data_IF_971579267545
#
_entry.id   IF_971579267545
#
_cell.length_a   1.000
_cell.length_b   1.000
_cell.length_c   1.000
_cell.angle_alpha   90.00
_cell.angle_beta   90.00
_cell.angle_gamma   90.00
#
_symmetry.space_group_name_H-M   'P 1'
#
loop_
_entity.id
_entity.type
_entity.pdbx_description
1 polymer ?
#
# COMPACT_ATOMS: atom_id res chain seq x y z
N UNK A 1 -14.75 8.08 3.06
CA UNK A 1 -14.36 7.56 1.90
C UNK A 1 -14.92 6.25 1.74
N UNK A 2 -16.16 6.08 1.17
CA UNK A 2 -16.46 4.70 0.58
C UNK A 2 -15.30 3.62 0.81
N UNK A 3 -15.62 2.44 1.15
CA UNK A 3 -14.93 1.02 0.76
C UNK A 3 -14.52 1.07 -0.59
N UNK A 4 -14.84 1.58 -1.48
CA UNK A 4 -14.74 0.96 -2.89
C UNK A 4 -14.22 2.51 -3.95
N UNK A 5 -13.84 3.85 -2.37
CA UNK A 5 -13.03 4.64 -3.35
C UNK A 5 -12.05 4.82 -2.90
N UNK A 6 -11.00 5.60 -3.70
CA UNK A 6 -9.20 6.34 -3.63
C UNK A 6 -10.01 7.76 -3.94
N UNK A 7 -8.49 8.24 -3.65
CA UNK A 7 -8.45 10.27 -4.64
C UNK A 7 -6.92 9.99 -4.71
N UNK A 8 -6.92 10.03 -6.04
CA UNK A 8 -5.63 10.37 -6.88
C UNK A 8 -5.06 11.68 -6.90
N UNK A 9 -4.21 12.22 -6.81
CA UNK A 9 -3.86 13.47 -6.36
C UNK A 9 -2.04 13.75 -7.24
N UNK A 10 -2.05 14.53 -8.02
CA UNK A 10 -1.14 14.70 -9.20
C UNK A 10 -0.67 15.86 -8.89
N UNK A 11 0.85 16.50 -9.06
CA UNK A 11 1.29 17.87 -9.20
C UNK A 11 1.26 18.92 -7.74
N UNK A 12 0.97 17.73 -7.22
CA UNK A 12 1.20 18.83 -5.33
C UNK A 12 2.94 18.91 -5.23
N UNK A 13 3.00 20.02 -5.19
CA UNK A 13 4.10 20.92 -4.86
C UNK A 13 4.38 21.18 -2.89
N UNK A 14 5.88 20.79 -2.80
CA UNK A 14 5.86 20.54 -1.31
C UNK A 14 6.57 22.54 -1.14
N UNK A 15 5.63 22.83 -0.44
CA UNK A 15 6.38 24.15 0.06
C UNK A 15 7.39 24.63 1.30
N UNK A 16 7.15 23.56 2.34
CA UNK A 16 7.94 23.36 3.50
C UNK A 16 8.29 22.07 3.65
N UNK A 17 9.37 22.11 4.38
CA UNK A 17 10.25 21.38 5.37
C UNK A 17 9.99 21.49 6.32
N UNK A 18 10.32 19.97 7.44
CA UNK A 18 9.46 19.92 8.62
C UNK A 18 10.52 18.91 9.60
N UNK A 19 10.41 19.46 11.12
CA UNK A 19 11.22 18.12 11.77
C UNK A 19 10.05 17.28 12.76
N UNK A 20 10.61 16.52 13.75
CA UNK A 20 9.56 16.03 14.48
C UNK A 20 8.12 15.10 13.90
N UNK A 21 7.49 14.69 14.48
CA UNK A 21 6.37 13.93 14.37
C UNK A 21 5.52 14.16 15.59
N UNK A 22 3.97 14.37 15.31
CA UNK A 22 3.15 14.31 16.28
C UNK A 22 3.03 15.54 17.53
N UNK A 23 3.55 15.34 18.41
CA UNK A 23 3.32 16.62 19.12
C UNK A 23 4.75 17.60 19.34
N UNK A 24 5.78 16.89 18.46
CA UNK A 24 7.45 17.39 18.33
C UNK A 24 7.13 18.20 16.46
N UNK A 25 6.38 17.56 15.93
CA UNK A 25 5.84 18.33 14.55
C UNK A 25 6.53 20.12 15.25
N UNK A 26 7.49 20.75 13.93
CA UNK A 26 7.87 21.60 13.56
C UNK A 26 8.17 21.89 12.31
N UNK A 27 7.99 23.37 11.42
CA UNK A 27 8.53 24.35 10.62
C UNK A 27 9.92 24.40 10.54
N UNK A 28 10.72 23.16 9.83
CA UNK A 28 12.09 23.74 9.42
C UNK A 28 12.31 24.76 8.91
N UNK A 29 11.80 24.53 7.71
CA UNK A 29 12.12 25.92 6.16
C UNK A 29 11.30 25.96 5.36
N UNK A 30 11.29 26.84 4.31
CA UNK A 30 10.72 26.94 3.00
C UNK A 30 11.77 25.77 2.03
N UNK A 31 10.90 25.24 1.68
CA UNK A 31 11.38 24.49 0.44
C UNK A 31 11.39 24.21 -0.71
N UNK A 32 12.01 24.86 -1.75
CA UNK A 32 12.46 25.27 -3.26
C UNK A 32 12.01 23.31 -3.63
N UNK A 33 10.85 22.95 -4.32
CA UNK A 33 10.62 21.96 -4.99
C UNK A 33 11.49 21.57 -6.10
N UNK A 34 12.27 20.60 -6.16
CA UNK A 34 12.86 20.12 -7.57
C UNK A 34 12.70 18.97 -8.47
N UNK A 35 11.17 18.73 -8.46
CA UNK A 35 10.75 17.78 -8.61
C UNK A 35 10.01 18.02 -9.53
N UNK A 36 11.00 17.19 -11.00
CA UNK A 36 10.78 17.10 -12.82
C UNK A 36 9.36 17.29 -12.87
N UNK A 37 8.95 18.35 -13.58
CA UNK A 37 7.73 18.06 -14.23
C UNK A 37 7.48 17.05 -15.14
N UNK A 38 5.92 16.87 -15.26
CA UNK A 38 6.15 16.37 -16.88
C UNK A 38 4.47 16.55 -17.33
N UNK A 39 4.49 16.21 -18.57
CA UNK A 39 2.84 16.82 -19.28
C UNK A 39 2.10 15.17 -19.38
N UNK A 40 1.17 15.82 -18.34
CA UNK A 40 -0.09 15.16 -18.41
C UNK A 40 -0.84 14.83 -19.48
N UNK A 41 -0.85 15.86 -20.58
CA UNK A 41 -1.33 16.35 -21.63
C UNK A 41 -0.41 16.12 -22.71
N UNK A 42 -0.14 15.25 -23.78
CA UNK A 42 0.15 14.95 -24.77
C UNK A 42 0.34 16.08 -26.11
N UNK A 43 -1.21 16.69 -26.10
CA UNK A 43 -1.93 17.28 -27.24
C UNK A 43 -2.31 18.44 -26.39
N UNK A 44 -2.13 19.40 -25.81
CA UNK A 44 -2.41 20.27 -25.11
C UNK A 44 -1.77 21.13 -24.68
N UNK A 45 -0.91 22.19 -25.43
CA UNK A 45 -0.05 22.98 -25.14
C UNK A 45 0.04 24.24 -24.09
N UNK A 46 -1.20 24.27 -23.24
CA UNK A 46 -1.82 25.52 -21.96
C UNK A 46 -2.24 24.70 -21.10
N UNK A 47 -2.29 23.80 -20.79
CA UNK A 47 -2.50 23.39 -19.25
C UNK A 47 -1.50 22.92 -18.12
N UNK A 48 -0.28 23.62 -18.49
CA UNK A 48 0.76 23.87 -17.58
C UNK A 48 1.65 22.20 -17.30
N UNK A 49 2.54 22.26 -16.85
CA UNK A 49 3.91 21.41 -16.65
C UNK A 49 3.30 20.98 -14.97
N UNK A 50 2.92 19.70 -15.46
CA UNK A 50 2.77 19.47 -13.56
C UNK A 50 3.95 18.58 -12.75
N UNK A 51 3.90 18.94 -11.52
CA UNK A 51 5.22 18.39 -11.09
C UNK A 51 4.76 16.58 -11.29
N UNK A 52 5.94 15.95 -11.22
CA UNK A 52 6.11 14.19 -11.35
C UNK A 52 5.77 13.72 -9.74
N UNK A 53 5.08 14.56 -8.74
CA UNK A 53 4.41 13.83 -7.42
C UNK A 53 3.28 13.26 -7.68
N UNK A 54 2.96 12.73 -7.17
CA UNK A 54 1.63 11.24 -7.44
C UNK A 54 1.39 11.05 -5.78
N UNK A 55 0.44 11.14 -5.34
CA UNK A 55 -0.06 10.70 -4.14
C UNK A 55 -1.76 9.96 -4.06
N UNK A 56 -1.57 8.50 -3.22
CA UNK A 56 -2.96 8.21 -3.60
C UNK A 56 -3.49 8.47 -1.69
N UNK A 57 -4.13 8.74 -1.89
CA UNK A 57 -5.32 8.63 -0.64
C UNK A 57 -5.88 8.01 -0.55
N UNK A 58 -5.78 6.25 0.63
CA UNK A 58 -6.37 5.72 1.12
C UNK A 58 -6.98 5.42 3.25
N UNK A 59 -8.17 5.39 3.44
CA UNK A 59 -8.20 5.10 4.30
C UNK A 59 -8.20 4.18 5.51
N UNK A 60 -7.67 3.74 6.49
CA UNK A 60 -7.84 2.43 7.38
C UNK A 60 -8.58 2.23 8.22
N UNK A 61 -9.56 1.51 8.15
CA UNK A 61 -9.99 0.82 9.93
C UNK A 61 -9.80 1.53 10.65
N UNK A 62 -10.54 2.31 11.77
CA UNK A 62 -9.81 2.55 13.02
C UNK A 62 -10.58 1.08 14.21
N UNK A 63 -9.23 0.45 14.34
CA UNK A 63 -9.84 -0.73 15.27
C UNK A 63 -9.52 -0.23 16.30
N UNK A 64 -9.50 1.25 16.82
CA UNK A 64 -9.67 1.34 18.18
C UNK A 64 -11.37 1.69 18.72
N UNK A 65 -12.15 1.71 17.37
CA UNK A 65 -13.49 1.77 17.71
C UNK A 65 -14.55 0.40 17.04
N UNK A 66 -13.96 -0.22 16.23
CA UNK A 66 -14.27 -1.60 15.11
C UNK A 66 -14.02 -3.12 16.23
N UNK A 67 -13.10 -2.45 17.55
CA UNK A 67 -12.19 -3.78 18.51
C UNK A 67 -10.81 -4.09 17.94
N UNK A 68 -9.58 -3.88 18.47
CA UNK A 68 -8.43 -4.35 18.42
C UNK A 68 -8.57 -6.08 17.46
N UNK A 69 -9.19 -7.21 18.12
CA UNK A 69 -9.18 -8.28 17.57
C UNK A 69 -10.39 -8.34 16.39
N UNK A 70 -11.22 -7.27 16.07
CA UNK A 70 -11.75 -7.79 14.92
C UNK A 70 -10.71 -7.44 13.82
N UNK A 71 -9.91 -7.07 13.13
CA UNK A 71 -8.97 -6.75 12.10
C UNK A 71 -8.84 -8.18 11.86
N UNK A 72 -8.53 -9.34 12.53
CA UNK A 72 -8.66 -10.79 11.95
C UNK A 72 -9.67 -11.11 11.01
N UNK A 73 -10.65 -10.71 11.54
CA UNK A 73 -11.89 -10.84 10.40
C UNK A 73 -11.47 -11.20 9.19
N UNK A 74 -12.57 -11.43 8.01
CA UNK A 74 -12.88 -11.81 7.07
C UNK A 74 -13.00 -10.81 6.39
N UNK A 75 -13.73 -9.84 6.67
CA UNK A 75 -14.79 -8.92 6.48
C UNK A 75 -13.46 -7.47 6.68
N UNK A 76 -12.63 -7.35 7.72
CA UNK A 76 -11.63 -6.23 7.91
C UNK A 76 -10.32 -6.94 7.02
N UNK A 77 -10.22 -7.92 6.91
CA UNK A 77 -8.96 -8.27 6.11
C UNK A 77 -9.34 -7.78 4.59
N UNK A 78 -10.54 -8.30 3.83
CA UNK A 78 -10.73 -7.99 2.60
C UNK A 78 -11.32 -6.71 2.12
N UNK A 79 -11.91 -5.73 3.39
CA UNK A 79 -11.84 -4.28 2.78
C UNK A 79 -10.64 -3.60 2.85
N UNK A 80 -9.46 -3.95 3.60
CA UNK A 80 -8.81 -3.17 3.61
C UNK A 80 -7.63 -3.90 2.73
N UNK A 81 -7.46 -4.92 1.84
CA UNK A 81 -6.70 -5.29 0.86
C UNK A 81 -7.81 -4.77 -0.50
N UNK A 82 -8.90 -4.78 -0.53
CA UNK A 82 -9.51 -4.23 -1.38
C UNK A 82 -9.48 -2.52 -1.48
N UNK A 83 -9.32 -1.88 -0.61
CA UNK A 83 -8.89 -0.39 -0.35
C UNK A 83 -7.60 -0.76 -0.87
N UNK A 84 -6.97 -0.99 -0.35
CA UNK A 84 -5.28 -0.69 -0.73
C UNK A 84 -5.25 -0.86 -2.38
N UNK A 85 -6.00 -1.80 -2.88
CA UNK A 85 -5.94 -2.36 -4.33
C UNK A 85 -6.37 -1.70 -5.28
N UNK A 86 -7.47 -0.89 -4.73
CA UNK A 86 -8.18 0.21 -5.68
C UNK A 86 -7.12 1.22 -5.77
N UNK A 87 -6.69 1.45 -4.89
CA UNK A 87 -5.44 2.59 -4.87
C UNK A 87 -4.18 2.34 -5.30
N UNK A 88 -3.78 1.42 -5.76
CA UNK A 88 -2.69 0.50 -6.26
C UNK A 88 -3.06 0.17 -7.54
N UNK A 89 -3.86 0.38 -8.16
CA UNK A 89 -4.57 0.01 -9.11
C UNK A 89 -3.98 0.80 -10.83
N UNK A 90 -3.85 2.47 -10.05
CA UNK A 90 -4.12 3.38 -10.92
C UNK A 90 -2.64 2.81 -11.94
N UNK A 91 -3.10 2.92 -13.00
CA UNK A 91 -2.19 2.95 -13.88
C UNK A 91 -0.97 1.88 -14.16
N UNK A 92 -2.13 0.53 -14.35
CA UNK A 92 -1.12 -0.82 -15.49
C UNK A 92 -0.84 -0.49 -17.12
N UNK A 93 0.22 -0.45 -17.44
CA UNK A 93 0.63 -0.63 -18.82
C UNK A 93 -0.19 -2.05 -19.34
N UNK A 94 -0.91 -1.72 -20.44
CA UNK A 94 -1.89 -3.10 -20.92
C UNK A 94 -1.34 -4.05 -20.49
N UNK A 95 -1.26 -5.46 -20.00
CA UNK A 95 -1.30 -6.53 -20.51
C UNK A 95 -2.09 -7.15 -20.45
N UNK A 96 -3.09 -7.00 -21.39
CA UNK A 96 -4.08 -8.48 -21.72
C UNK A 96 -3.81 -8.49 -23.37
N UNK A 97 -4.03 -9.18 -23.67
CA UNK A 97 -4.45 -9.30 -25.67
C UNK A 97 -6.09 -9.47 -25.85
N UNK A 98 -6.67 -10.10 -24.44
CA UNK A 98 -7.90 -10.24 -23.98
C UNK A 98 -9.35 -9.88 -23.41
N UNK A 99 -8.47 -8.42 -22.77
CA UNK A 99 -9.84 -7.92 -22.30
C UNK A 99 -11.00 -7.10 -23.25
N UNK A 100 -12.03 -7.66 -22.35
CA UNK A 100 -13.18 -7.44 -23.01
C UNK A 100 -13.54 -5.87 -23.29
N UNK A 101 -14.57 -5.37 -24.04
CA UNK A 101 -14.60 -4.48 -24.62
C UNK A 101 -15.44 -3.27 -23.50
N UNK A 102 -14.41 -3.20 -22.56
CA UNK A 102 -14.73 -1.80 -21.62
C UNK A 102 -14.32 -0.19 -22.34
N UNK A 103 -14.51 0.15 -23.33
CA UNK A 103 -14.42 0.94 -24.55
C UNK A 103 -15.04 2.28 -23.92
N UNK A 104 -15.83 2.18 -22.94
CA UNK A 104 -16.68 3.79 -22.28
C UNK A 104 -15.81 4.01 -21.25
N UNK A 105 -14.52 4.06 -20.82
CA UNK A 105 -14.10 4.25 -19.58
C UNK A 105 -12.79 4.37 -20.22
N UNK A 106 -12.47 5.00 -21.39
CA UNK A 106 -11.39 5.89 -21.85
C UNK A 106 -10.93 6.56 -20.75
N UNK A 107 -9.91 6.15 -19.90
CA UNK A 107 -9.02 7.26 -19.12
C UNK A 107 -8.23 7.80 -19.81
N UNK A 108 -8.57 8.78 -21.14
CA UNK A 108 -7.32 9.03 -21.92
C UNK A 108 -6.01 9.22 -21.74
N UNK A 109 -5.90 9.52 -20.37
CA UNK A 109 -4.46 10.14 -19.58
C UNK A 109 -3.72 9.46 -18.96
N UNK A 110 -3.10 8.46 -20.20
CA UNK A 110 -2.36 7.43 -20.23
C UNK A 110 -0.64 7.95 -20.13
N UNK A 111 -0.45 8.66 -18.93
CA UNK A 111 0.99 9.22 -18.63
C UNK A 111 2.16 8.36 -18.91
N UNK A 112 2.69 7.64 -19.56
CA UNK A 112 3.68 6.81 -19.88
C UNK A 112 5.00 6.63 -18.75
N UNK A 113 4.30 6.93 -17.91
CA UNK A 113 5.42 7.39 -16.45
C UNK A 113 5.79 6.07 -16.67
N UNK A 114 7.11 5.37 -16.36
CA UNK A 114 7.96 4.33 -15.76
C UNK A 114 7.15 4.01 -14.61
N UNK A 115 6.93 2.77 -14.71
CA UNK A 115 6.49 1.96 -13.58
C UNK A 115 6.66 2.18 -12.03
N UNK A 116 6.87 3.54 -11.67
CA UNK A 116 7.18 3.94 -10.61
C UNK A 116 6.19 2.70 -9.07
N UNK A 117 7.17 2.42 -8.14
CA UNK A 117 6.78 1.70 -7.24
C UNK A 117 5.41 2.60 -6.29
N UNK A 118 4.75 1.62 -5.43
CA UNK A 118 4.06 1.56 -4.40
C UNK A 118 4.96 2.11 -3.45
N UNK A 119 5.60 3.67 -2.89
CA UNK A 119 6.03 3.97 -1.53
C UNK A 119 5.02 4.35 -0.51
N UNK A 120 4.94 3.28 0.52
CA UNK A 120 4.19 2.97 1.63
C UNK A 120 5.40 2.79 3.19
N UNK A 121 4.13 2.76 4.07
CA UNK A 121 4.52 2.31 5.39
C UNK A 121 3.84 2.12 6.06
N UNK A 122 3.28 2.22 6.94
CA UNK A 122 2.51 1.58 8.55
C UNK A 122 0.66 2.34 8.20
N UNK A 123 0.82 1.73 7.59
CA UNK A 123 -0.77 1.88 7.27
C UNK A 123 -2.15 1.73 8.40
N UNK A 124 -2.47 2.72 8.83
CA UNK A 124 -3.54 2.08 9.68
C UNK A 124 -2.80 1.58 11.25
N UNK A 125 -1.63 1.82 11.07
CA UNK A 125 -1.13 1.20 12.51
C UNK A 125 -0.72 2.08 13.74
N UNK A 126 -0.84 2.88 13.39
CA UNK A 126 -0.39 4.35 14.65
C UNK A 126 -1.70 4.56 15.10
N UNK A 127 -2.26 5.97 14.88
CA UNK A 127 -3.58 6.14 15.74
C UNK A 127 -4.94 5.32 15.28
N UNK A 128 -4.71 4.29 14.43
CA UNK A 128 -5.75 3.58 13.70
C UNK A 128 -5.53 2.14 14.79
N UNK A 129 -4.51 1.81 15.21
CA UNK A 129 -4.60 0.55 16.24
C UNK A 129 -4.25 -0.72 15.24
N UNK A 130 -4.31 -0.53 14.08
CA UNK A 130 -3.95 -1.97 12.96
C UNK A 130 -2.48 -2.60 13.19
N UNK A 131 -2.48 -3.61 12.76
CA UNK A 131 -0.97 -4.62 13.05
C UNK A 131 -0.23 -4.39 11.99
N UNK A 132 0.80 -4.30 12.17
CA UNK A 132 1.89 -3.79 11.63
C UNK A 132 2.22 -4.93 10.39
N UNK A 133 2.17 -6.46 10.86
CA UNK A 133 2.80 -7.10 9.96
C UNK A 133 1.55 -7.73 9.14
N UNK A 134 -0.09 -7.84 9.78
CA UNK A 134 -0.65 -7.85 8.98
C UNK A 134 -0.79 -6.83 7.76
N UNK A 135 -0.73 -5.14 8.11
CA UNK A 135 -1.25 -4.57 7.49
C UNK A 135 -0.20 -4.24 6.38
N UNK A 136 1.05 -4.92 6.69
CA UNK A 136 2.19 -5.30 5.50
C UNK A 136 1.91 -6.31 4.62
N UNK A 137 1.55 -7.24 5.21
CA UNK A 137 1.29 -8.63 4.14
C UNK A 137 0.03 -8.11 2.94
N UNK A 138 -1.07 -7.01 4.12
CA UNK A 138 -2.01 -6.82 3.03
C UNK A 138 -1.89 -6.11 1.98
N UNK A 139 -0.67 -5.33 2.14
CA UNK A 139 -0.51 -4.31 0.83
C UNK A 139 0.55 -4.91 -0.08
N UNK A 140 1.29 -6.32 0.14
CA UNK A 140 1.80 -7.02 -0.31
C UNK A 140 0.56 -7.38 -1.76
N UNK A 141 0.07 -8.29 -1.24
CA UNK A 141 -1.43 -8.60 -1.50
C UNK A 141 -1.69 -7.62 -2.32
N UNK A 142 -2.41 -6.45 -2.30
CA UNK A 142 -2.85 -5.82 -2.92
C UNK A 142 -2.02 -4.66 -4.41
N UNK A 143 -0.15 -5.32 -3.53
CA UNK A 143 0.38 -4.37 -5.02
C UNK A 143 0.79 -5.39 -5.52
N UNK A 144 0.64 -6.58 -5.69
CA UNK A 144 0.79 -8.30 -6.16
C UNK A 144 -0.36 -8.36 -7.32
N UNK A 145 -1.48 -8.46 -6.61
CA UNK A 145 -2.42 -8.52 -7.60
C UNK A 145 -2.97 -7.48 -8.50
N UNK A 146 -2.19 -5.88 -8.02
CA UNK A 146 -1.93 -4.99 -9.03
C UNK A 146 -0.84 -4.34 -10.39
N UNK A 147 -0.08 -5.81 -10.18
CA UNK A 147 1.23 -5.68 -10.57
C UNK A 147 1.99 -4.90 -10.49
N UNK A 148 1.93 -3.71 -9.39
CA UNK A 148 3.30 -2.87 -8.83
C UNK A 148 4.33 -3.44 -7.75
N UNK A 149 5.59 -3.20 -8.25
CA UNK A 149 6.35 -3.14 -7.05
C UNK A 149 6.09 -2.49 -5.81
N UNK A 150 6.78 -2.45 -4.62
CA UNK A 150 6.22 -2.27 -3.23
C UNK A 150 7.27 -1.43 -2.57
N UNK A 151 7.48 -0.19 -2.24
CA UNK A 151 8.84 0.05 -1.42
C UNK A 151 8.18 0.26 -0.05
N UNK A 152 8.23 -0.27 1.22
CA UNK A 152 7.94 -0.14 2.24
C UNK A 152 8.94 0.21 3.33
N UNK A 153 8.49 1.33 3.85
CA UNK A 153 9.10 2.24 4.93
C UNK A 153 8.89 2.21 6.24
N UNK A 154 9.57 1.72 7.09
CA UNK A 154 9.41 0.82 8.44
C UNK A 154 9.70 2.11 9.63
N UNK A 155 9.57 3.60 9.38
CA UNK A 155 10.07 4.36 10.14
C UNK A 155 11.21 4.21 11.11
N UNK A 156 12.11 3.18 11.07
CA UNK A 156 13.34 3.21 11.85
C UNK A 156 13.02 1.86 12.79
N UNK A 157 12.03 1.14 12.69
CA UNK A 157 11.84 0.24 12.88
C UNK A 157 12.72 -1.50 12.55
N UNK A 158 13.86 -1.42 12.70
CA UNK A 158 14.55 -2.11 12.29
C UNK A 158 14.69 -3.75 12.22
N UNK A 159 13.72 -4.22 13.49
CA UNK A 159 13.62 -5.18 13.91
C UNK A 159 12.55 -5.84 12.80
N UNK A 160 11.31 -5.29 12.72
CA UNK A 160 10.17 -5.17 12.01
C UNK A 160 10.60 -5.65 10.56
N UNK A 161 11.70 -4.59 10.11
CA UNK A 161 12.31 -4.28 8.91
C UNK A 161 12.73 -6.01 8.18
N UNK A 162 13.86 -6.49 9.18
CA UNK A 162 14.06 -7.36 9.25
C UNK A 162 13.16 -8.70 8.58
N UNK A 163 12.65 -9.20 9.96
CA UNK A 163 11.63 -10.27 9.66
C UNK A 163 10.07 -9.64 8.55
N UNK A 164 10.30 -7.89 8.00
CA UNK A 164 9.50 -8.46 6.57
C UNK A 164 9.85 -8.76 6.06
N UNK A 165 11.71 -8.09 5.12
CA UNK A 165 12.93 -8.87 4.26
C UNK A 165 12.48 -10.79 4.63
N UNK A 166 12.95 -10.80 5.97
CA UNK A 166 13.01 -12.62 5.70
C UNK A 166 11.57 -13.16 5.35
N UNK A 167 10.31 -12.74 5.05
CA UNK A 167 9.20 -13.28 5.02
C UNK A 167 8.91 -12.82 3.35
N UNK A 168 8.92 -11.90 3.04
CA UNK A 168 8.84 -11.54 1.82
C UNK A 168 10.54 -12.38 0.91
N UNK A 169 11.16 -12.35 0.80
CA UNK A 169 12.21 -13.22 0.98
C UNK A 169 11.65 -15.06 0.35
N UNK A 170 11.40 -15.72 1.29
CA UNK A 170 10.67 -16.59 1.63
C UNK A 170 9.51 -17.12 0.59
N UNK A 171 8.93 -15.94 0.74
CA UNK A 171 7.51 -15.82 0.14
C UNK A 171 8.11 -15.66 -1.58
N UNK A 172 9.11 -15.26 -2.21
CA UNK A 172 9.10 -15.24 -3.59
C UNK A 172 10.20 -16.82 -3.69
N UNK A 173 10.67 -16.89 -2.98
CA UNK A 173 11.90 -18.18 -3.18
C UNK A 173 10.70 -19.45 -3.13
N UNK A 174 9.52 -19.61 -2.77
CA UNK A 174 8.83 -20.46 -3.11
C UNK A 174 7.86 -19.91 -3.53
N UNK A 175 7.62 -19.06 -4.47
CA UNK A 175 6.69 -18.68 -5.34
C UNK A 175 5.49 -18.69 -4.92
N UNK A 176 5.27 -18.14 -3.75
CA UNK A 176 4.21 -18.42 -3.03
C UNK A 176 2.93 -17.01 -3.83
N UNK A 177 1.85 -18.06 -4.28
CA UNK A 177 0.30 -17.44 -5.23
C UNK A 177 -0.40 -16.34 -4.13
N UNK A 178 -1.06 -15.30 -4.25
CA UNK A 178 -1.46 -14.33 -3.48
C UNK A 178 -2.84 -14.95 -2.61
N UNK A 179 -3.53 -15.96 -3.36
CA UNK A 179 -4.10 -16.57 -2.88
C UNK A 179 -3.68 -17.59 -1.56
N UNK A 180 -2.58 -18.30 -1.56
CA UNK A 180 -1.96 -18.91 -0.35
C UNK A 180 -1.75 -18.01 0.73
N UNK A 181 -1.26 -16.71 0.36
CA UNK A 181 -0.77 -15.70 1.40
C UNK A 181 -2.17 -15.53 1.71
N UNK A 182 -2.84 -14.99 0.79
CA UNK A 182 -4.54 -14.57 2.00
C UNK A 182 -5.09 -15.82 2.67
N UNK A 183 -4.94 -17.13 2.19
CA UNK A 183 -5.33 -18.16 3.29
C UNK A 183 -4.87 -18.18 4.40
N UNK A 184 -3.07 -17.94 4.20
CA UNK A 184 -2.54 -18.00 5.53
C UNK A 184 -2.72 -16.66 6.33
N UNK A 185 -3.19 -16.01 6.08
CA UNK A 185 -3.74 -14.90 6.60
C UNK A 185 -4.81 -14.39 7.64
N UNK A 186 -5.64 -15.40 6.82
CA UNK A 186 -7.02 -15.87 7.58
C UNK A 186 -7.24 -17.24 8.61
N UNK A 187 -6.03 -18.12 8.48
CA UNK A 187 -5.66 -18.60 9.12
C UNK A 187 -5.17 -18.48 10.55
N UNK A 188 -4.20 -17.42 10.00
CA UNK A 188 -3.67 -16.71 11.21
C UNK A 188 -4.47 -16.26 12.48
N UNK A 189 -5.79 -15.91 12.41
CA UNK A 189 -6.65 -15.67 13.85
C UNK A 189 -6.69 -16.86 14.16
N UNK A 190 -7.16 -18.21 13.87
CA UNK A 190 -7.22 -19.40 14.77
C UNK A 190 -6.24 -19.95 15.25
N UNK A 191 -4.68 -19.55 14.97
CA UNK A 191 -3.46 -19.60 15.50
C UNK A 191 -3.01 -18.92 16.39
N UNK A 192 -3.56 -17.72 16.50
CA UNK A 192 -3.07 -16.64 16.79
C UNK A 192 -3.89 -16.86 18.59
N UNK A 193 -5.43 -17.11 18.46
CA UNK A 193 -6.10 -17.38 19.67
C UNK A 193 -5.22 -18.53 20.37
N UNK A 194 -4.42 -19.71 19.68
CA UNK A 194 -3.85 -20.91 20.67
C UNK A 194 -2.17 -20.45 20.89
N UNK A 195 -1.88 -19.66 20.58
CA UNK A 195 -0.52 -19.25 20.57
C UNK A 195 0.21 -17.54 21.39
N UNK A 196 -0.13 -17.13 22.56
CA UNK A 196 0.03 -15.91 23.12
C UNK A 196 1.58 -15.40 22.41
N UNK A 197 1.89 -13.90 22.03
CA UNK A 197 2.66 -13.92 22.14
C UNK A 197 3.86 -14.16 20.74
N UNK A 198 2.64 -14.51 19.98
CA UNK A 198 3.44 -14.51 18.38
C UNK A 198 3.08 -13.58 17.46
N UNK A 199 4.04 -13.08 16.11
CA UNK A 199 3.28 -11.88 15.28
C UNK A 199 3.14 -12.94 14.36
N UNK A 200 2.40 -12.16 13.05
CA UNK A 200 2.04 -13.01 12.01
C UNK A 200 3.64 -13.36 10.99
N UNK A 201 4.93 -12.63 11.09
CA UNK A 201 5.76 -12.94 10.29
C UNK A 201 6.59 -14.39 11.20
N UNK A 202 5.99 -14.34 12.57
CA UNK A 202 6.81 -15.26 12.97
C UNK A 202 5.79 -16.84 12.22
N UNK A 203 3.99 -16.54 12.43
CA UNK A 203 3.34 -17.84 11.28
C UNK A 203 3.46 -18.06 10.46
N UNK A 204 4.42 -17.13 9.83
CA UNK A 204 4.13 -17.14 8.21
C UNK A 204 5.85 -18.24 7.69
N UNK A 205 7.05 -17.76 8.63
CA UNK A 205 7.46 -18.54 8.73
C UNK A 205 7.70 -20.01 9.39
N UNK A 206 6.63 -20.19 9.97
CA UNK A 206 6.64 -21.61 10.90
C UNK A 206 6.05 -22.51 9.22
N UNK A 207 5.09 -22.15 8.70
CA UNK A 207 4.55 -22.66 7.79
C UNK A 207 4.85 -22.80 6.75
N UNK A 208 6.01 -21.76 6.34
CA UNK A 208 7.20 -21.61 5.23
C UNK A 208 7.86 -22.47 5.55
N UNK A 209 8.36 -23.49 6.09
CA UNK A 209 9.61 -24.34 6.46
C UNK A 209 8.89 -25.99 6.20
N UNK A 210 7.88 -25.83 5.97
CA UNK A 210 7.22 -27.31 5.47
C UNK A 210 6.90 -27.28 3.71
#
# INVERSE_FOLDING_TARGET
MNSYEAIYIVGAERFSDYLGYGSTLQFDKSCVDKTDYFDFYHDRKNLGSHLNTQIIAIDAIDYRTAGIESQYSLEYLRRDIRKAYIGFQFFTKDDTPDALDITEVHMPYMCTVDEKPIATGHWGCGAFGGNKAVKAMIQIIAASEARKNLVFYSFGDKVFTEKLRKCVRILKERKLKVSELYQMIIEFKDWKKNSKNVDLFDYLLSRSQT
#
